data_IF_205682423666
#
_entry.id   IF_205682423666
#
_cell.length_a   1.000
_cell.length_b   1.000
_cell.length_c   1.000
_cell.angle_alpha   90.00
_cell.angle_beta   90.00
_cell.angle_gamma   90.00
#
_symmetry.space_group_name_H-M   'P 1'
#
loop_
_entity.id
_entity.type
_entity.pdbx_description
1 polymer ?
#
# COMPACT_ATOMS: atom_id res chain seq x y z
N UNK A 1 26.49 -10.48 -17.28
CA UNK A 1 26.60 -8.82 -17.60
C UNK A 1 26.10 -8.70 -19.51
N UNK A 2 25.88 -9.63 -20.47
CA UNK A 2 25.83 -9.32 -21.92
C UNK A 2 23.86 -8.89 -21.89
N UNK A 3 22.95 -9.26 -20.93
CA UNK A 3 22.06 -9.07 -21.45
C UNK A 3 21.64 -8.00 -20.76
N UNK A 4 22.01 -7.31 -19.84
CA UNK A 4 21.54 -5.84 -19.32
C UNK A 4 22.05 -4.86 -20.64
N UNK A 5 23.78 -4.90 -20.99
CA UNK A 5 23.80 -4.16 -22.33
C UNK A 5 23.00 -3.90 -23.45
N UNK A 6 22.66 -5.30 -24.15
CA UNK A 6 21.93 -5.77 -24.76
C UNK A 6 19.91 -4.77 -24.89
N UNK A 7 19.71 -5.05 -23.52
CA UNK A 7 18.75 -4.16 -23.21
C UNK A 7 18.75 -2.66 -22.85
N UNK A 8 20.00 -2.33 -22.72
CA UNK A 8 19.97 -1.05 -22.47
C UNK A 8 20.43 -0.23 -23.83
N UNK A 9 20.64 -1.24 -24.78
CA UNK A 9 21.23 -0.45 -26.06
C UNK A 9 20.50 -0.63 -26.64
N UNK A 10 19.05 -1.39 -26.80
CA UNK A 10 17.86 -1.09 -27.33
C UNK A 10 16.63 -0.32 -26.89
N UNK A 11 17.21 0.34 -25.58
CA UNK A 11 16.66 1.29 -24.64
C UNK A 11 17.26 2.91 -25.20
N UNK A 12 18.42 2.83 -25.74
CA UNK A 12 19.52 4.13 -26.07
C UNK A 12 20.01 4.99 -25.04
N UNK A 13 20.26 3.84 -24.48
CA UNK A 13 20.34 4.06 -22.79
C UNK A 13 21.66 3.52 -22.14
N UNK A 14 22.64 3.89 -21.04
CA UNK A 14 23.18 3.05 -20.24
C UNK A 14 22.49 2.09 -19.32
N UNK A 15 23.23 1.52 -19.20
CA UNK A 15 23.40 0.69 -18.47
C UNK A 15 23.14 1.34 -16.37
N UNK A 16 23.73 1.52 -16.30
CA UNK A 16 23.87 3.07 -15.31
C UNK A 16 22.63 3.98 -14.88
N UNK A 17 22.42 4.56 -16.03
CA UNK A 17 20.73 4.54 -16.31
C UNK A 17 19.56 3.97 -15.91
N UNK A 18 19.59 2.88 -16.45
CA UNK A 18 18.90 2.04 -16.76
C UNK A 18 18.21 1.65 -15.28
N UNK A 19 19.63 0.96 -15.00
CA UNK A 19 19.29 0.22 -12.99
C UNK A 19 18.92 1.88 -12.16
N UNK A 20 19.45 3.42 -12.64
CA UNK A 20 18.63 4.35 -11.33
C UNK A 20 17.15 4.08 -11.93
N UNK A 21 17.13 4.19 -13.16
CA UNK A 21 15.53 4.64 -13.48
C UNK A 21 14.79 3.40 -12.75
N UNK A 22 14.76 2.19 -12.92
CA UNK A 22 14.64 0.60 -12.08
C UNK A 22 14.35 0.88 -10.69
N UNK A 23 15.23 1.67 -10.24
CA UNK A 23 15.26 1.86 -8.49
C UNK A 23 14.27 2.98 -8.43
N UNK A 24 14.17 3.87 -9.16
CA UNK A 24 13.53 4.93 -8.67
C UNK A 24 11.96 4.83 -8.92
N UNK A 25 11.72 3.87 -10.10
CA UNK A 25 10.16 3.38 -10.17
C UNK A 25 9.77 2.58 -8.93
N UNK A 26 10.93 1.60 -8.31
CA UNK A 26 10.24 0.56 -6.85
C UNK A 26 10.33 1.20 -5.89
N UNK A 27 11.11 2.35 -5.72
CA UNK A 27 10.56 3.84 -4.89
C UNK A 27 9.03 4.15 -4.60
N UNK A 28 8.93 4.85 -5.82
CA UNK A 28 8.01 5.62 -6.15
C UNK A 28 7.08 4.34 -5.86
N UNK A 29 7.10 3.48 -6.41
CA UNK A 29 5.99 2.36 -5.82
C UNK A 29 6.21 1.69 -4.53
N UNK A 30 6.52 1.95 -3.72
CA UNK A 30 6.82 1.49 -2.20
C UNK A 30 6.48 2.68 -1.20
N UNK A 31 6.45 3.93 -2.14
CA UNK A 31 6.27 5.34 -1.32
C UNK A 31 4.92 5.32 -1.14
N UNK A 32 3.98 4.12 -1.85
CA UNK A 32 2.51 4.05 -1.63
C UNK A 32 1.51 3.70 -0.16
N UNK A 33 2.54 2.76 0.47
CA UNK A 33 1.82 2.40 1.50
C UNK A 33 2.62 3.21 3.03
N UNK A 34 3.66 4.10 2.81
CA UNK A 34 4.41 4.92 3.43
C UNK A 34 2.95 6.50 3.69
N UNK A 35 2.88 6.71 2.29
CA UNK A 35 1.63 8.21 1.99
C UNK A 35 0.18 7.50 2.31
N UNK A 36 -0.19 6.12 2.17
CA UNK A 36 -1.48 5.35 2.65
C UNK A 36 -1.51 5.59 4.47
N UNK A 37 -0.25 5.10 4.77
CA UNK A 37 -0.08 5.22 6.39
C UNK A 37 -0.34 6.13 6.91
N UNK A 38 0.68 7.44 6.28
CA UNK A 38 0.48 8.70 6.85
C UNK A 38 -0.74 9.24 6.42
N UNK A 39 -1.50 9.30 5.63
CA UNK A 39 -2.96 9.50 5.13
C UNK A 39 -4.04 8.97 6.62
N UNK A 40 -4.06 7.46 6.60
CA UNK A 40 -4.70 7.01 7.61
C UNK A 40 -4.53 7.46 9.06
N UNK A 41 -3.14 7.95 9.60
CA UNK A 41 -2.71 8.29 11.14
C UNK A 41 -3.29 9.48 10.95
N UNK A 42 -2.87 10.91 9.86
CA UNK A 42 -3.44 11.93 10.07
C UNK A 42 -4.86 11.95 10.17
N UNK A 43 -5.88 10.95 9.97
CA UNK A 43 -7.21 10.59 9.85
C UNK A 43 -7.95 10.86 11.25
N UNK A 44 -8.65 12.23 11.74
CA UNK A 44 -9.13 11.93 12.73
C UNK A 44 -10.24 10.71 12.69
N UNK A 45 -10.34 10.16 13.99
CA UNK A 45 -11.60 9.29 14.63
C UNK A 45 -12.85 9.72 14.23
N UNK A 46 -13.68 9.26 13.48
CA UNK A 46 -14.92 9.61 13.58
C UNK A 46 -16.01 9.15 14.87
N UNK A 47 -16.36 9.59 15.44
CA UNK A 47 -17.47 8.87 16.37
C UNK A 47 -18.67 8.71 15.30
N UNK A 48 -18.58 7.33 15.84
CA UNK A 48 -19.63 5.99 14.76
C UNK A 48 -20.95 6.01 16.25
N UNK A 49 -21.04 6.29 17.30
CA UNK A 49 -22.36 6.40 17.92
C UNK A 49 -22.69 7.67 19.06
N UNK A 50 -23.83 7.84 18.28
CA UNK A 50 -24.16 9.21 18.86
C UNK A 50 -24.88 9.33 20.14
N UNK A 51 -25.51 8.16 20.62
CA UNK A 51 -25.57 7.84 21.66
C UNK A 51 -25.84 6.17 22.04
N UNK A 52 -25.69 5.97 23.74
CA UNK A 52 -25.44 4.33 23.60
C UNK A 52 -24.24 3.59 23.49
N UNK A 53 -23.76 2.31 24.19
CA UNK A 53 -22.49 2.18 23.93
C UNK A 53 -22.35 1.12 22.93
N UNK A 54 -21.67 1.04 22.09
CA UNK A 54 -20.79 0.41 21.50
C UNK A 54 -21.30 -1.07 21.69
N UNK A 55 -21.77 -2.14 20.45
CA UNK A 55 -22.40 -3.41 20.17
C UNK A 55 -21.25 -4.04 21.11
N UNK A 56 -21.28 -5.39 21.87
CA UNK A 56 -20.17 -6.39 21.76
C UNK A 56 -20.39 -7.46 20.46
N UNK A 57 -19.06 -8.21 20.88
CA UNK A 57 -18.83 -8.74 19.48
C UNK A 57 -19.54 -9.84 19.39
N UNK A 58 -20.21 -10.36 20.28
CA UNK A 58 -20.93 -11.24 20.35
C UNK A 58 -22.59 -11.06 20.04
N UNK A 59 -23.20 -9.80 20.01
CA UNK A 59 -24.38 -9.19 19.80
C UNK A 59 -24.17 -8.71 18.26
N UNK A 60 -22.86 -8.86 17.74
CA UNK A 60 -23.27 -8.53 15.84
C UNK A 60 -22.58 -9.77 15.54
N UNK A 61 -22.46 -10.23 15.75
CA UNK A 61 -22.00 -11.75 15.14
C UNK A 61 -22.45 -12.93 15.95
N UNK A 62 -23.28 -13.11 16.82
CA UNK A 62 -24.02 -14.15 16.74
C UNK A 62 -24.48 -14.42 15.95
N UNK A 63 -24.87 -16.00 15.88
CA UNK A 63 -25.77 -16.44 14.55
C UNK A 63 -26.68 -17.27 15.56
N UNK A 64 -27.60 -16.63 16.15
CA UNK A 64 -28.87 -17.60 16.82
C UNK A 64 -29.04 -18.23 15.21
N UNK A 65 -29.08 -19.38 15.99
CA UNK A 65 -29.85 -20.74 14.78
C UNK A 65 -28.64 -21.74 14.13
N UNK A 66 -27.02 -21.15 14.46
CA UNK A 66 -26.49 -22.50 14.24
C UNK A 66 -26.01 -23.31 14.85
N UNK A 67 -27.27 -24.12 15.42
CA UNK A 67 -26.40 -25.56 16.16
C UNK A 67 -27.30 -26.56 15.20
#
# INVERSE_FOLDING_TARGET
>A
MRWAKIRAAQQETSVFRMVGEMLRERMEQEEGYDEAMRRFLATKPAVLSRSGRYPTREEIHDRDGIR
#
